data_IF_403130473179
#
_entry.id   IF_403130473179
#
_cell.length_a   1.000
_cell.length_b   1.000
_cell.length_c   1.000
_cell.angle_alpha   90.00
_cell.angle_beta   90.00
_cell.angle_gamma   90.00
#
_symmetry.space_group_name_H-M   'P 1'
#
loop_
_entity.id
_entity.type
_entity.pdbx_description
1 polymer ?
#
# COMPACT_ATOMS: atom_id res chain seq x y z
N UNK A 1 25.59 -17.39 6.92
CA UNK A 1 24.36 -17.78 6.27
C UNK A 1 23.62 -17.18 5.51
N UNK A 2 23.53 -18.63 4.38
CA UNK A 2 22.78 -17.67 2.95
C UNK A 2 21.57 -17.32 3.15
N UNK A 3 20.56 -16.42 2.99
CA UNK A 3 19.09 -16.33 2.97
C UNK A 3 18.56 -16.52 1.72
N UNK A 4 17.51 -17.07 2.00
CA UNK A 4 16.79 -17.91 0.34
C UNK A 4 15.60 -16.71 0.03
N UNK A 5 15.59 -15.33 0.39
CA UNK A 5 14.60 -14.45 0.77
C UNK A 5 14.47 -14.42 -0.91
N UNK A 6 15.65 -13.93 -1.62
CA UNK A 6 15.68 -13.55 -2.95
C UNK A 6 15.06 -14.57 -3.90
N UNK A 7 15.67 -16.08 -3.88
CA UNK A 7 14.94 -17.24 -4.32
C UNK A 7 13.16 -17.20 -4.51
N UNK A 8 13.21 -17.25 -3.07
CA UNK A 8 11.74 -16.98 -2.72
C UNK A 8 10.85 -15.55 -3.25
N UNK A 9 11.60 -14.72 -2.95
CA UNK A 9 10.86 -13.25 -3.81
C UNK A 9 10.46 -13.68 -5.37
N UNK A 10 11.68 -14.27 -6.09
CA UNK A 10 11.61 -14.71 -7.31
C UNK A 10 10.25 -15.56 -7.61
N UNK A 11 10.20 -16.34 -6.68
CA UNK A 11 8.96 -17.83 -6.87
C UNK A 11 7.90 -16.71 -6.40
N UNK A 12 7.56 -15.89 -5.46
CA UNK A 12 6.07 -15.40 -5.35
C UNK A 12 5.88 -13.96 -6.68
N UNK A 13 6.87 -13.81 -7.35
CA UNK A 13 6.71 -12.52 -8.73
C UNK A 13 6.05 -14.01 -9.42
N UNK A 14 7.30 -15.06 -9.94
CA UNK A 14 6.54 -15.81 -11.12
C UNK A 14 5.17 -16.66 -11.04
N UNK A 15 4.88 -16.69 -9.82
CA UNK A 15 3.39 -17.22 -9.51
C UNK A 15 2.47 -16.15 -9.66
N UNK A 16 2.69 -14.92 -8.98
CA UNK A 16 1.29 -13.50 -9.54
C UNK A 16 1.86 -12.76 -10.18
N UNK A 17 2.48 -12.74 -10.93
CA UNK A 17 3.10 -11.64 -12.18
C UNK A 17 1.66 -11.57 -13.18
N UNK A 18 1.39 -12.51 -13.61
CA UNK A 18 -0.19 -11.92 -14.46
C UNK A 18 -1.08 -11.20 -13.93
N UNK A 19 -1.21 -11.35 -12.41
CA UNK A 19 -2.38 -10.76 -11.58
C UNK A 19 -1.71 -9.96 -11.77
N UNK A 20 -0.83 -9.29 -10.89
CA UNK A 20 0.01 -8.10 -10.89
C UNK A 20 0.23 -7.17 -11.81
N UNK A 21 0.81 -7.33 -12.83
CA UNK A 21 0.53 -6.65 -14.43
C UNK A 21 -0.83 -6.34 -14.76
N UNK A 22 -1.78 -7.21 -14.52
CA UNK A 22 -3.33 -6.73 -14.81
C UNK A 22 -3.26 -5.88 -13.70
N UNK A 23 -3.20 -6.02 -12.41
CA UNK A 23 -3.58 -4.80 -11.51
C UNK A 23 -2.94 -3.51 -12.13
N UNK A 24 -1.58 -3.23 -12.27
CA UNK A 24 -1.12 -2.48 -12.38
C UNK A 24 -1.03 -1.75 -13.65
N UNK A 25 -1.45 -2.52 -14.72
CA UNK A 25 -1.40 -2.13 -16.02
C UNK A 25 -3.01 -2.06 -16.78
N UNK A 26 -3.92 -2.53 -16.09
CA UNK A 26 -5.20 -2.29 -17.40
C UNK A 26 -6.12 -1.23 -16.34
N UNK A 27 -5.92 -0.84 -15.28
CA UNK A 27 -6.24 0.57 -15.04
C UNK A 27 -5.85 1.35 -15.82
N UNK A 28 -4.53 2.02 -15.86
CA UNK A 28 -4.41 3.16 -16.68
C UNK A 28 -4.46 3.08 -18.14
N UNK A 29 -4.28 1.88 -18.57
CA UNK A 29 -4.59 1.31 -20.13
C UNK A 29 -6.21 1.84 -20.58
N UNK A 30 -6.92 1.27 -19.79
CA UNK A 30 -8.82 1.81 -19.69
C UNK A 30 -8.73 2.85 -19.19
N UNK A 31 -8.17 3.69 -18.43
CA UNK A 31 -8.21 5.03 -18.83
C UNK A 31 -8.24 6.20 -19.18
N UNK A 32 -6.81 5.44 -20.48
CA UNK A 32 -6.46 5.75 -21.38
C UNK A 32 -7.59 6.03 -22.71
N UNK A 33 -7.96 4.89 -22.74
CA UNK A 33 -8.68 4.01 -24.05
C UNK A 33 -10.18 4.56 -23.63
N UNK A 34 -10.72 5.20 -22.72
CA UNK A 34 -11.82 5.22 -22.17
C UNK A 34 -11.43 7.04 -22.34
N UNK A 35 -10.12 7.85 -22.22
CA UNK A 35 -10.55 9.28 -22.33
C UNK A 35 -10.88 9.68 -23.66
N UNK A 36 -11.02 8.86 -25.25
CA UNK A 36 -11.58 9.79 -25.49
C UNK A 36 -13.27 10.21 -26.12
N UNK A 37 -13.64 8.98 -25.44
CA UNK A 37 -15.26 9.39 -24.99
C UNK A 37 -15.77 10.45 -23.79
N UNK A 38 -14.60 10.70 -22.83
CA UNK A 38 -15.39 11.59 -21.73
C UNK A 38 -15.59 12.58 -22.35
N UNK A 39 -16.67 13.34 -22.09
CA UNK A 39 -16.89 14.54 -22.24
C UNK A 39 -16.27 15.68 -20.97
N UNK A 40 -15.32 16.48 -20.81
CA UNK A 40 -14.80 17.08 -19.68
C UNK A 40 -14.97 18.78 -20.45
N UNK A 41 -16.27 18.89 -19.70
CA UNK A 41 -17.02 20.28 -19.97
C UNK A 41 -16.02 21.30 -19.04
N UNK A 42 -15.68 22.72 -19.26
CA UNK A 42 -15.08 23.40 -18.03
C UNK A 42 -13.41 23.46 -18.49
N UNK A 43 -13.25 24.43 -18.75
CA UNK A 43 -11.31 25.03 -17.93
C UNK A 43 -11.87 25.07 -16.85
N UNK A 44 -10.74 24.35 -15.81
CA UNK A 44 -10.80 24.70 -14.60
C UNK A 44 -10.49 25.79 -13.94
N UNK A 45 -10.07 26.35 -13.48
CA UNK A 45 -9.98 27.40 -12.49
C UNK A 45 -8.57 26.97 -12.00
N UNK A 46 -7.61 27.47 -12.65
CA UNK A 46 -5.64 26.77 -12.26
C UNK A 46 -5.36 27.20 -13.23
N UNK A 47 -3.80 27.17 -12.96
CA UNK A 47 -2.65 26.83 -14.41
C UNK A 47 -2.64 25.63 -14.79
N UNK A 48 -2.18 25.40 -16.04
CA UNK A 48 -1.29 23.93 -16.39
C UNK A 48 -0.85 23.61 -15.50
N UNK A 49 0.68 24.32 -14.69
CA UNK A 49 1.81 24.32 -14.40
C UNK A 49 1.40 23.50 -13.02
N UNK A 50 -0.29 24.27 -12.56
CA UNK A 50 -0.47 23.14 -11.03
C UNK A 50 -0.51 22.05 -11.48
N UNK A 51 -1.69 21.44 -12.55
CA UNK A 51 -2.57 20.63 -12.92
C UNK A 51 -1.51 18.85 -13.11
N UNK A 52 -0.88 19.42 -14.04
CA UNK A 52 0.36 18.55 -14.65
C UNK A 52 0.70 17.32 -12.97
N UNK A 53 1.68 18.16 -12.27
CA UNK A 53 2.77 17.12 -11.31
C UNK A 53 1.00 17.07 -10.55
N UNK A 54 0.04 17.26 -10.18
CA UNK A 54 -0.61 16.56 -9.35
C UNK A 54 -1.56 15.12 -10.22
N UNK A 55 -1.48 15.47 -11.62
CA UNK A 55 -2.57 14.56 -12.50
C UNK A 55 -1.43 13.31 -11.97
N UNK A 56 0.03 13.89 -12.36
CA UNK A 56 1.33 13.02 -12.40
C UNK A 56 1.33 12.21 -11.09
N UNK A 57 1.32 12.27 -9.89
CA UNK A 57 1.21 12.04 -8.50
C UNK A 57 0.20 11.09 -8.21
N UNK A 58 -1.34 11.88 -8.93
CA UNK A 58 -3.03 11.11 -8.21
C UNK A 58 -2.70 9.76 -9.21
N UNK A 59 -2.11 9.88 -10.38
CA UNK A 59 -2.09 8.19 -10.87
C UNK A 59 -1.33 7.34 -10.61
N UNK A 60 -0.34 7.73 -9.83
CA UNK A 60 1.14 7.50 -9.10
C UNK A 60 0.13 6.38 -8.07
N UNK A 61 -0.63 7.19 -7.07
CA UNK A 61 -1.17 6.96 -5.78
C UNK A 61 -2.67 6.40 -5.94
N UNK A 62 -3.21 5.93 -7.35
CA UNK A 62 -4.17 5.37 -7.54
C UNK A 62 -4.10 3.90 -7.96
N UNK A 63 -3.10 4.08 -8.75
CA UNK A 63 -2.28 2.91 -9.10
C UNK A 63 -1.31 1.68 -8.06
N UNK A 64 -0.77 2.91 -7.07
CA UNK A 64 -0.51 1.81 -5.75
C UNK A 64 -1.50 1.36 -4.95
N UNK A 65 -2.66 2.34 -4.80
CA UNK A 65 -3.99 1.80 -3.51
C UNK A 65 -4.62 1.37 -4.09
N UNK A 66 -4.60 0.86 -5.56
CA UNK A 66 -5.38 -0.48 -5.93
C UNK A 66 -4.40 -1.79 -6.36
N UNK A 67 -3.41 -1.60 -6.31
CA UNK A 67 -2.62 -3.41 -6.09
C UNK A 67 -2.22 -3.36 -4.51
N UNK A 68 -1.97 -2.09 -3.68
CA UNK A 68 -2.38 -2.34 -1.91
C UNK A 68 -3.90 -3.34 -1.77
N UNK A 69 -4.87 -2.76 -1.85
CA UNK A 69 -6.03 -3.27 -1.76
C UNK A 69 -5.65 -4.74 -2.27
N UNK A 70 -5.68 -5.40 -3.53
CA UNK A 70 -5.80 -6.13 -3.82
C UNK A 70 -4.92 -7.43 -3.24
N UNK A 71 -3.15 -6.54 -2.50
CA UNK A 71 -2.85 -7.46 -1.63
C UNK A 71 -3.30 -7.53 -0.61
N UNK A 72 -4.17 -6.60 0.64
CA UNK A 72 -4.48 -6.74 1.98
C UNK A 72 -5.81 -7.99 1.36
N UNK A 73 -6.70 -7.99 0.55
CA UNK A 73 -7.24 -9.31 0.20
C UNK A 73 -6.67 -10.25 0.39
N UNK A 74 -5.76 -10.60 -0.38
CA UNK A 74 -4.87 -11.59 -1.11
C UNK A 74 -4.40 -12.21 -0.02
N UNK A 75 -3.15 -11.61 0.27
CA UNK A 75 -2.25 -11.99 1.67
C UNK A 75 -2.84 -13.23 2.65
N UNK A 76 -4.13 -12.73 3.06
CA UNK A 76 -4.49 -13.56 4.23
C UNK A 76 -4.63 -14.95 3.63
N UNK A 77 -5.16 -14.96 2.64
CA UNK A 77 -5.41 -16.45 1.76
C UNK A 77 -3.98 -17.11 1.24
N UNK A 78 -2.89 -16.19 1.28
CA UNK A 78 -1.64 -16.97 0.22
C UNK A 78 -1.12 -17.81 1.85
N UNK A 79 -1.13 -17.56 3.05
CA UNK A 79 -0.91 -18.42 3.93
C UNK A 79 -1.09 -19.87 4.27
N UNK A 80 -1.84 -20.24 3.32
CA UNK A 80 -2.11 -21.85 3.41
C UNK A 80 -2.01 -22.10 1.77
N UNK A 81 -1.87 -21.49 0.89
CA UNK A 81 -1.61 -22.04 -0.92
C UNK A 81 -0.44 -23.08 -0.96
N UNK A 82 0.10 -22.99 -0.15
CA UNK A 82 1.32 -24.39 -0.11
C UNK A 82 0.85 -25.35 0.62
N UNK A 83 -0.03 -25.43 1.59
CA UNK A 83 -0.66 -26.96 1.87
C UNK A 83 -1.65 -26.98 0.99
N UNK A 84 -2.74 -25.88 0.24
CA UNK A 84 -3.94 -26.81 -0.63
C UNK A 84 -3.16 -27.09 -1.96
N UNK A 85 -2.33 -26.83 -2.30
CA UNK A 85 -1.44 -27.10 -3.22
C UNK A 85 -0.79 -28.53 -2.76
N UNK A 86 -0.78 -28.87 -2.06
CA UNK A 86 0.01 -30.20 -1.19
C UNK A 86 1.46 -29.96 -1.45
N UNK A 87 2.20 -28.58 -2.49
CA UNK A 87 3.61 -28.47 -2.16
C UNK A 87 4.26 -28.25 -0.92
N UNK A 88 3.65 -28.03 0.14
CA UNK A 88 4.17 -27.72 1.72
C UNK A 88 5.40 -28.97 1.77
N UNK A 89 4.88 -30.01 1.75
CA UNK A 89 6.12 -31.26 2.02
C UNK A 89 7.21 -31.25 1.40
N UNK A 90 6.97 -30.61 -0.22
CA UNK A 90 8.39 -30.38 -1.07
C UNK A 90 9.19 -28.99 -0.34
N UNK A 91 8.56 -28.16 0.66
CA UNK A 91 8.73 -26.76 0.53
C UNK A 91 8.90 -26.66 2.18
N UNK A 92 9.13 -28.11 2.85
CA UNK A 92 9.98 -28.48 4.28
C UNK A 92 10.94 -29.38 3.82
N UNK A 93 11.35 -29.98 2.67
CA UNK A 93 12.87 -31.10 2.61
C UNK A 93 13.79 -29.68 2.42
N UNK A 94 13.49 -28.90 1.67
CA UNK A 94 14.24 -27.74 1.40
C UNK A 94 14.99 -27.12 2.80
N UNK A 95 16.10 -27.17 2.36
CA UNK A 95 17.01 -26.10 3.34
C UNK A 95 16.35 -24.65 3.47
N UNK A 96 15.04 -24.37 4.06
CA UNK A 96 14.72 -23.06 4.21
C UNK A 96 14.09 -22.76 5.45
N UNK A 97 14.43 -21.62 6.12
CA UNK A 97 12.91 -21.49 7.07
C UNK A 97 11.63 -20.86 7.01
N UNK A 98 10.50 -21.38 7.57
CA UNK A 98 9.35 -21.25 7.25
C UNK A 98 9.18 -19.75 7.48
N UNK A 99 10.00 -19.15 8.47
CA UNK A 99 9.71 -17.85 8.65
C UNK A 99 10.42 -16.96 7.25
N UNK A 100 11.15 -17.43 6.69
CA UNK A 100 11.92 -16.62 5.55
C UNK A 100 10.46 -16.54 4.66
N UNK A 101 10.23 -18.11 4.47
CA UNK A 101 9.00 -18.14 3.00
C UNK A 101 7.59 -17.25 3.54
N UNK A 102 6.87 -17.09 4.70
CA UNK A 102 6.35 -16.11 5.37
C UNK A 102 6.82 -14.34 5.35
N UNK A 103 7.85 -14.00 5.34
CA UNK A 103 8.21 -12.96 5.06
C UNK A 103 8.62 -12.73 3.89
N UNK A 104 9.40 -13.96 2.78
CA UNK A 104 9.40 -13.39 1.30
C UNK A 104 8.13 -12.76 0.72
N UNK A 105 6.62 -13.86 1.58
CA UNK A 105 5.25 -13.74 0.57
C UNK A 105 4.92 -12.32 1.06
N UNK A 106 5.10 -11.89 2.22
CA UNK A 106 4.41 -10.40 2.81
C UNK A 106 5.48 -9.00 2.32
N UNK A 107 6.73 -9.37 2.16
CA UNK A 107 7.49 -8.34 1.15
C UNK A 107 6.84 -8.22 -0.28
N UNK A 108 7.06 -9.19 -1.00
CA UNK A 108 6.75 -9.34 -2.45
C UNK A 108 5.33 -8.79 -2.27
N UNK A 109 4.28 -8.97 -1.68
CA UNK A 109 2.81 -8.71 -2.06
C UNK A 109 1.90 -7.95 -0.88
N UNK A 110 2.60 -7.37 0.26
CA UNK A 110 2.11 -6.32 1.03
C UNK A 110 3.47 -4.86 0.39
N UNK A 111 4.85 -4.78 0.15
CA UNK A 111 5.13 -3.86 -0.53
C UNK A 111 5.77 -3.60 -1.84
N UNK A 112 6.16 -5.03 -1.72
CA UNK A 112 6.95 -4.82 -3.86
C UNK A 112 6.24 -4.76 -4.57
N UNK A 113 4.74 -5.48 -4.75
CA UNK A 113 3.96 -5.50 -5.88
C UNK A 113 3.34 -3.77 -5.94
N UNK A 114 2.84 -3.12 -4.24
CA UNK A 114 2.02 -2.03 -4.39
C UNK A 114 3.45 -0.96 -5.21
N UNK A 115 4.59 -0.77 -4.77
CA UNK A 115 5.52 -0.19 -4.89
C UNK A 115 5.80 -0.10 -6.89
N UNK A 116 5.69 -1.54 -7.09
CA UNK A 116 5.60 -1.47 -8.66
C UNK A 116 4.79 -0.87 -9.22
N UNK A 117 3.52 -1.12 -8.35
CA UNK A 117 2.53 -0.41 -9.40
C UNK A 117 2.26 1.31 -9.21
N UNK A 118 2.96 1.74 -7.80
CA UNK A 118 3.19 3.13 -8.10
C UNK A 118 4.08 3.48 -8.90
N UNK A 119 5.25 2.84 -9.52
CA UNK A 119 5.75 3.36 -10.80
C UNK A 119 5.45 3.18 -12.02
N UNK A 120 4.56 2.34 -12.24
CA UNK A 120 3.64 1.95 -12.92
C UNK A 120 2.95 3.02 -13.87
N UNK A 121 2.40 3.41 -12.08
CA UNK A 121 1.43 5.01 -12.10
C UNK A 121 1.57 6.14 -12.11
N UNK A 122 3.76 6.45 -12.01
CA UNK A 122 4.31 7.16 -12.30
C UNK A 122 4.55 7.14 -13.82
N UNK A 123 4.46 6.06 -14.25
CA UNK A 123 5.01 6.16 -15.73
C UNK A 123 3.65 6.20 -16.67
N UNK A 124 2.56 5.93 -16.13
CA UNK A 124 1.61 6.28 -16.87
C UNK A 124 1.00 7.42 -16.95
N UNK A 125 1.57 8.09 -15.61
CA UNK A 125 1.09 9.59 -15.03
C UNK A 125 1.05 10.70 -15.87
N UNK A 126 2.31 10.70 -16.81
CA UNK A 126 2.91 11.86 -18.45
C UNK A 126 1.69 11.62 -19.46
N UNK A 127 1.85 9.90 -19.82
CA UNK A 127 0.70 10.15 -20.81
C UNK A 127 -1.08 10.31 -20.73
N UNK A 128 -1.13 10.13 -19.53
CA UNK A 128 -2.85 10.78 -18.66
C UNK A 128 -2.59 12.17 -18.47
N UNK A 129 -1.64 12.80 -17.42
CA UNK A 129 -1.40 14.70 -17.93
C UNK A 129 -1.27 14.77 -18.82
N UNK A 130 -0.75 14.87 -19.94
CA UNK A 130 -1.13 15.22 -21.27
C UNK A 130 -2.16 15.04 -22.27
N UNK A 131 -3.03 13.84 -22.07
CA UNK A 131 -4.06 13.40 -22.71
C UNK A 131 -4.97 14.42 -22.35
N UNK A 132 -5.30 14.48 -20.39
CA UNK A 132 -6.42 15.41 -20.17
C UNK A 132 -6.06 16.58 -20.16
N UNK A 133 -5.15 16.98 -19.55
CA UNK A 133 -4.49 18.31 -19.96
C UNK A 133 -4.78 18.69 -21.37
N UNK A 134 -4.05 17.93 -22.62
CA UNK A 134 -4.55 19.20 -23.94
C UNK A 134 -5.72 18.71 -24.44
N UNK A 135 -7.03 17.96 -24.03
CA UNK A 135 -8.16 18.03 -23.32
C UNK A 135 -8.93 19.16 -22.59
N UNK A 136 -8.54 19.49 -21.72
CA UNK A 136 -9.38 20.99 -20.53
C UNK A 136 -8.86 22.01 -21.27
N UNK A 137 -7.28 22.33 -21.92
CA UNK A 137 -6.78 23.46 -21.96
C UNK A 137 -5.98 23.46 -23.58
N UNK A 138 -6.31 22.46 -24.12
CA UNK A 138 -5.93 22.40 -25.27
C UNK A 138 -4.73 21.56 -25.45
N UNK A 139 -4.38 21.50 -26.14
CA UNK A 139 -3.10 20.44 -27.13
C UNK A 139 -1.13 21.51 -27.36
N UNK A 140 -1.93 22.51 -27.95
CA UNK A 140 -0.70 23.71 -27.64
C UNK A 140 -0.35 24.29 -26.66
N UNK A 141 -1.35 24.80 -25.84
CA UNK A 141 -0.61 25.09 -24.69
C UNK A 141 -0.15 23.76 -23.56
N UNK A 142 -0.62 22.59 -23.79
CA UNK A 142 -0.09 21.67 -23.43
C UNK A 142 1.25 20.59 -23.44
N UNK A 143 1.37 21.22 -25.06
CA UNK A 143 2.63 20.41 -25.40
C UNK A 143 3.55 21.71 -24.84
N UNK A 144 3.45 22.94 -25.20
CA UNK A 144 4.62 24.52 -24.89
C UNK A 144 4.64 23.94 -23.35
N UNK A 145 4.29 23.12 -22.37
CA UNK A 145 4.80 23.18 -20.81
C UNK A 145 5.62 22.36 -20.48
N UNK A 146 6.79 22.88 -19.66
CA UNK A 146 8.14 22.42 -19.96
C UNK A 146 7.73 20.95 -19.02
N UNK A 147 7.87 20.00 -19.64
CA UNK A 147 7.66 18.78 -18.10
C UNK A 147 8.84 18.33 -17.56
N UNK A 148 10.01 18.54 -18.30
CA UNK A 148 11.13 18.28 -17.34
C UNK A 148 10.78 19.08 -15.94
N UNK A 149 10.23 20.21 -15.25
CA UNK A 149 9.50 21.21 -14.12
C UNK A 149 9.00 20.61 -13.52
N UNK A 150 7.87 19.57 -14.40
CA UNK A 150 6.64 19.28 -14.13
C UNK A 150 7.23 17.92 -13.20
N UNK A 151 8.08 17.22 -13.96
CA UNK A 151 8.67 15.81 -12.93
C UNK A 151 9.44 16.74 -11.74
N UNK A 152 10.26 17.21 -12.05
CA UNK A 152 10.56 18.04 -10.68
C UNK A 152 10.04 18.19 -9.46
N UNK A 153 9.08 18.90 -10.41
CA UNK A 153 8.16 19.53 -9.19
C UNK A 153 7.42 18.24 -8.36
N UNK A 154 7.32 17.29 -9.07
CA UNK A 154 6.47 16.00 -8.64
C UNK A 154 7.39 15.29 -7.98
N UNK A 155 8.44 15.29 -7.81
CA UNK A 155 9.75 14.41 -7.40
C UNK A 155 9.65 14.51 -5.97
N UNK A 156 9.47 15.62 -5.12
CA UNK A 156 9.56 15.29 -3.24
C UNK A 156 8.12 14.53 -3.05
N UNK A 157 6.99 14.50 -3.37
CA UNK A 157 6.00 13.71 -3.29
C UNK A 157 6.07 12.27 -4.06
N UNK A 158 6.63 11.97 -4.61
CA UNK A 158 6.86 10.39 -5.12
C UNK A 158 7.71 10.11 -3.93
N UNK A 159 9.05 10.88 -3.21
CA UNK A 159 9.91 10.45 -2.65
C UNK A 159 9.59 9.95 -1.57
N UNK A 160 8.79 11.09 -0.84
CA UNK A 160 7.48 10.96 0.20
C UNK A 160 6.63 9.96 0.22
N UNK A 161 6.04 9.44 -0.77
CA UNK A 161 5.13 8.39 -0.91
C UNK A 161 5.91 7.31 -1.16
N UNK A 162 6.85 7.30 -1.78
CA UNK A 162 7.90 5.52 -2.08
C UNK A 162 7.93 5.55 -0.18
N UNK A 163 8.94 6.97 0.24
CA UNK A 163 9.29 6.39 1.86
C UNK A 163 8.56 6.00 2.95
N UNK A 164 6.71 6.51 2.84
CA UNK A 164 5.87 6.36 3.53
C UNK A 164 5.15 4.62 3.38
N UNK A 165 5.39 4.16 2.08
CA UNK A 165 5.03 2.82 2.18
C UNK A 165 5.33 1.69 3.31
N UNK A 166 6.73 2.16 3.19
CA UNK A 166 7.47 1.68 4.42
C UNK A 166 6.73 1.71 5.68
N UNK A 167 6.76 2.79 6.20
CA UNK A 167 5.79 3.08 7.54
C UNK A 167 4.48 2.79 7.29
N UNK A 168 3.97 2.82 6.06
CA UNK A 168 2.46 2.44 5.57
C UNK A 168 2.76 0.94 6.23
N UNK A 169 3.40 -0.19 5.40
CA UNK A 169 3.77 -1.20 5.89
C UNK A 169 4.26 -1.76 6.95
N UNK A 170 4.84 -1.17 7.63
CA UNK A 170 4.75 -1.57 9.16
C UNK A 170 3.48 -1.30 10.17
N UNK A 171 3.14 -0.14 9.53
CA UNK A 171 1.96 0.13 10.91
C UNK A 171 0.47 -1.41 10.33
N UNK A 172 0.07 -1.69 8.75
CA UNK A 172 -0.66 -3.05 8.74
C UNK A 172 0.10 -3.90 8.44
N UNK A 173 1.09 -4.42 9.30
CA UNK A 173 1.92 -5.91 9.46
C UNK A 173 1.12 -6.25 10.69
N UNK A 174 0.51 -5.47 12.24
CA UNK A 174 -0.07 -6.48 13.13
C UNK A 174 -1.70 -6.73 12.20
N UNK A 175 -2.33 -5.97 11.05
CA UNK A 175 -3.55 -6.45 10.22
C UNK A 175 -3.35 -7.55 9.54
N UNK A 176 -1.91 -7.88 8.90
CA UNK A 176 -1.51 -9.03 8.05
C UNK A 176 -1.28 -9.95 8.34
N UNK A 177 -0.66 -9.89 9.81
CA UNK A 177 0.24 -11.32 9.78
C UNK A 177 -1.30 -11.66 11.06
N UNK A 178 -2.10 -10.98 11.88
CA UNK A 178 -3.59 -11.62 12.08
C UNK A 178 -4.23 -11.80 11.08
N UNK A 179 -4.56 -11.48 10.44
CA UNK A 179 -5.44 -12.11 9.51
C UNK A 179 -4.63 -13.59 8.74
N UNK A 180 -4.07 -13.68 8.60
CA UNK A 180 -2.55 -14.45 8.05
C UNK A 180 -2.68 -16.03 8.82
N UNK A 181 -2.52 -15.14 10.33
CA UNK A 181 -2.87 -16.42 11.47
C UNK A 181 -4.06 -16.85 11.15
N UNK A 182 -5.37 -16.10 11.35
CA UNK A 182 -6.28 -16.66 10.95
C UNK A 182 -7.05 -17.15 10.19
N UNK A 183 -6.33 -17.17 8.95
CA UNK A 183 -6.46 -17.97 7.65
C UNK A 183 -5.85 -19.07 7.94
N UNK A 184 -4.32 -19.31 8.49
CA UNK A 184 -3.96 -20.41 8.29
C UNK A 184 -4.63 -21.59 9.40
N UNK A 185 -4.74 -21.14 10.52
CA UNK A 185 -5.36 -22.04 11.60
C UNK A 185 -7.12 -22.22 11.25
N UNK A 186 -7.78 -21.07 11.14
CA UNK A 186 -9.18 -21.36 11.14
C UNK A 186 -9.76 -21.96 10.29
N UNK A 187 -9.05 -21.87 8.63
CA UNK A 187 -9.28 -21.83 7.16
C UNK A 187 -10.11 -20.65 6.53
N UNK A 188 -11.11 -21.25 5.91
CA UNK A 188 -12.30 -20.05 5.27
C UNK A 188 -12.83 -19.41 6.54
N UNK A 189 -12.85 -19.54 7.53
CA UNK A 189 -13.90 -18.51 8.62
C UNK A 189 -12.91 -18.17 9.23
N UNK A 190 -11.08 -18.12 8.98
CA UNK A 190 -10.27 -17.14 9.96
C UNK A 190 -10.65 -15.58 10.17
N UNK A 191 -10.61 -15.02 8.72
CA UNK A 191 -10.57 -13.83 8.10
C UNK A 191 -12.17 -13.24 8.34
N UNK A 192 -13.58 -14.04 8.34
CA UNK A 192 -14.29 -13.57 8.69
C UNK A 192 -14.92 -13.01 10.25
N UNK A 193 -13.80 -14.17 10.78
CA UNK A 193 -14.05 -14.63 12.29
C UNK A 193 -13.02 -12.95 13.31
N UNK A 194 -12.22 -12.62 12.08
CA UNK A 194 -11.67 -11.94 13.00
C UNK A 194 -12.08 -10.65 12.75
N UNK A 195 -12.56 -10.04 11.61
CA UNK A 195 -12.86 -8.94 11.17
C UNK A 195 -14.14 -8.87 12.13
N UNK A 196 -15.39 -9.63 11.88
CA UNK A 196 -16.80 -9.88 11.92
C UNK A 196 -16.73 -10.14 13.78
N UNK A 197 -15.64 -10.89 14.57
CA UNK A 197 -15.92 -11.37 15.51
C UNK A 197 -14.84 -9.90 16.58
N UNK A 198 -14.06 -9.72 16.31
CA UNK A 198 -13.51 -8.76 16.80
C UNK A 198 -13.97 -7.47 16.31
N UNK A 199 -14.81 -7.17 15.70
CA UNK A 199 -15.72 -6.01 15.21
C UNK A 199 -16.55 -5.99 16.52
N UNK A 200 -17.20 -7.04 16.66
CA UNK A 200 -18.35 -6.86 17.50
C UNK A 200 -17.65 -7.22 18.72
N UNK A 201 -16.68 -8.07 19.22
CA UNK A 201 -16.00 -8.24 20.17
C UNK A 201 -16.04 -6.77 21.09
N UNK A 202 -15.29 -5.93 20.38
CA UNK A 202 -14.82 -4.63 20.36
C UNK A 202 -16.29 -3.57 20.84
N UNK A 203 -17.48 -3.89 19.70
CA UNK A 203 -18.53 -3.09 19.87
C UNK A 203 -19.13 -3.22 21.71
N UNK A 204 -19.30 -4.40 21.75
CA UNK A 204 -19.60 -5.18 23.51
C UNK A 204 -18.80 -4.44 24.41
N UNK A 205 -17.60 -4.85 23.98
CA UNK A 205 -16.78 -3.95 25.04
C UNK A 205 -17.13 -2.52 25.53
N UNK A 206 -17.34 -2.16 24.29
CA UNK A 206 -17.55 -0.73 24.23
C UNK A 206 -18.92 -0.59 25.29
N UNK A 207 -20.07 -1.01 24.24
CA UNK A 207 -21.67 -0.68 24.34
C UNK A 207 -22.28 -0.71 25.60
N UNK A 208 -21.46 -2.32 25.84
CA UNK A 208 -21.83 -3.00 27.05
C UNK A 208 -21.38 -2.83 28.36
N UNK A 209 -19.72 -3.01 28.38
CA UNK A 209 -19.48 -2.90 29.17
C UNK A 209 -18.43 -1.77 29.98
N UNK A 210 -18.77 -0.42 29.10
CA UNK A 210 -17.83 0.73 28.65
C UNK A 210 -16.64 0.54 29.04
N UNK A 211 -15.69 -0.46 28.39
CA UNK A 211 -14.41 -0.39 27.66
C UNK A 211 -13.75 0.03 26.67
N UNK A 212 -13.42 0.99 26.59
CA UNK A 212 -12.99 2.38 25.79
C UNK A 212 -12.17 1.52 25.00
N UNK A 213 -10.50 1.02 25.78
CA UNK A 213 -9.30 0.66 25.23
C UNK A 213 -9.08 0.20 23.71
N UNK A 214 -9.77 -0.71 23.44
CA UNK A 214 -9.76 -1.33 22.65
C UNK A 214 -10.33 -0.73 21.37
N UNK A 215 -11.59 0.16 21.30
CA UNK A 215 -12.32 0.72 20.17
C UNK A 215 -10.76 2.15 20.02
N UNK A 216 -10.32 2.91 21.07
CA UNK A 216 -9.40 3.52 20.96
C UNK A 216 -8.23 3.62 20.26
N UNK A 217 -8.00 2.08 20.98
CA UNK A 217 -6.54 1.19 20.09
C UNK A 217 -6.74 1.16 18.68
N UNK A 218 -7.63 0.73 17.85
CA UNK A 218 -7.94 0.47 16.84
C UNK A 218 -8.08 1.98 15.92
N UNK A 219 -8.76 3.08 16.69
CA UNK A 219 -9.01 4.33 15.99
C UNK A 219 -7.81 5.27 15.68
N UNK A 220 -6.46 4.69 16.95
CA UNK A 220 -5.08 4.90 16.92
C UNK A 220 -4.44 4.97 15.73
N UNK A 221 -4.27 3.53 15.30
CA UNK A 221 -3.91 2.49 14.53
C UNK A 221 -4.37 2.89 13.15
N UNK A 222 -6.06 3.62 12.74
CA UNK A 222 -6.13 4.05 12.04
C UNK A 222 -5.83 5.23 11.41
N UNK A 223 -5.73 6.26 12.51
CA UNK A 223 -4.89 7.53 11.83
C UNK A 223 -3.49 7.45 11.82
N UNK A 224 -2.47 6.81 12.03
CA UNK A 224 -1.23 6.35 12.09
C UNK A 224 -1.00 5.77 11.10
N UNK A 225 -2.32 4.63 10.56
CA UNK A 225 -2.07 4.48 9.10
C UNK A 225 -2.57 5.37 8.13
N UNK A 226 -3.10 6.60 8.40
CA UNK A 226 -3.26 7.36 7.10
C UNK A 226 -2.09 8.20 7.46
N UNK A 227 -1.49 8.60 8.58
CA UNK A 227 -0.32 9.46 8.27
C UNK A 227 1.08 8.76 8.02
N UNK A 228 0.82 7.31 7.98
CA UNK A 228 2.07 6.89 7.06
C UNK A 228 2.65 7.05 5.47
N UNK A 229 1.60 7.95 4.54
CA UNK A 229 1.67 8.28 3.77
C UNK A 229 1.66 9.76 3.38
N UNK A 230 1.06 10.17 4.37
CA UNK A 230 1.28 11.62 4.24
C UNK A 230 0.67 12.23 5.84
N UNK A 231 0.89 12.97 6.21
CA UNK A 231 1.33 13.28 7.66
C UNK A 231 -0.31 14.25 8.02
N UNK A 232 0.39 15.31 7.23
CA UNK A 232 -0.62 17.11 7.15
C UNK A 232 -0.98 17.01 5.66
N UNK A 233 -2.30 16.70 5.22
CA UNK A 233 -2.41 16.84 4.14
C UNK A 233 -3.08 18.56 4.06
N UNK A 234 -3.98 18.47 4.31
CA UNK A 234 -3.87 20.51 4.78
C UNK A 234 -2.76 21.10 4.75
N UNK A 235 -1.93 20.98 5.31
CA UNK A 235 -0.64 21.80 5.50
C UNK A 235 0.17 21.31 4.09
N UNK A 236 -0.13 19.91 3.36
CA UNK A 236 0.27 19.88 1.98
C UNK A 236 -0.22 21.10 1.03
N UNK A 237 -1.46 21.09 0.87
CA UNK A 237 -2.38 22.00 0.28
C UNK A 237 -2.28 23.96 0.28
N UNK A 238 -1.69 24.00 1.51
CA UNK A 238 -1.38 25.00 1.93
C UNK A 238 0.23 25.09 1.08
N UNK A 239 1.17 24.33 1.06
CA UNK A 239 2.29 25.04 0.67
C UNK A 239 2.16 24.46 -0.47
N UNK A 240 2.15 23.60 -0.81
CA UNK A 240 1.25 23.65 -2.81
C UNK A 240 0.81 25.53 -3.53
N UNK A 241 0.14 26.01 -2.61
CA UNK A 241 -0.54 26.96 -3.26
C UNK A 241 0.57 28.75 -2.42
N UNK A 242 1.25 28.04 -1.74
CA UNK A 242 2.00 29.27 -1.09
C UNK A 242 3.48 29.72 -2.04
N UNK A 243 3.40 28.47 -2.63
CA UNK A 243 5.29 28.08 -3.41
C UNK A 243 6.39 27.66 -2.44
N UNK A 244 5.77 27.37 -1.89
CA UNK A 244 6.85 26.78 -0.58
C UNK A 244 8.00 26.25 -0.80
N UNK A 245 9.13 25.62 -0.31
CA UNK A 245 8.96 24.48 -0.72
C UNK A 245 8.87 23.25 -0.52
N UNK A 246 8.65 22.83 -1.27
CA UNK A 246 7.63 21.42 -1.03
C UNK A 246 9.08 20.59 -0.79
N UNK A 247 10.50 20.32 -1.28
CA UNK A 247 11.43 19.39 -0.54
C UNK A 247 11.43 19.09 1.14
N UNK A 248 11.36 20.83 1.44
CA UNK A 248 11.88 20.75 3.00
C UNK A 248 10.74 20.11 3.95
N UNK A 249 9.36 21.07 2.92
CA UNK A 249 8.04 20.35 3.83
C UNK A 249 8.06 19.10 3.55
N UNK A 250 8.14 18.33 2.80
CA UNK A 250 8.50 16.78 2.30
C UNK A 250 8.92 16.01 3.61
N UNK A 251 10.26 16.09 3.77
CA UNK A 251 11.22 16.46 4.52
C UNK A 251 11.11 16.37 6.35
N UNK A 252 9.97 17.03 6.54
CA UNK A 252 9.52 17.50 7.84
C UNK A 252 8.11 16.33 8.27
N UNK A 253 7.75 16.48 7.18
CA UNK A 253 6.34 15.34 7.19
C UNK A 253 6.85 14.23 7.31
N UNK A 254 8.06 13.50 6.38
CA UNK A 254 8.21 11.36 6.65
C UNK A 254 9.07 12.07 8.19
N UNK A 255 9.83 13.17 8.53
CA UNK A 255 10.41 12.98 9.88
C UNK A 255 8.91 12.80 10.69
N UNK A 256 7.93 13.63 11.05
CA UNK A 256 6.82 13.35 11.95
C UNK A 256 6.36 12.10 11.80
N UNK A 257 5.97 11.79 10.38
CA UNK A 257 5.60 10.31 10.14
C UNK A 257 6.19 9.23 11.07
N UNK A 258 7.71 9.58 10.92
CA UNK A 258 8.49 8.35 11.17
C UNK A 258 8.96 8.41 12.59
N UNK A 259 8.78 9.90 13.59
CA UNK A 259 8.61 9.78 14.80
C UNK A 259 7.82 9.50 15.42
N UNK A 260 6.89 9.31 15.04
CA UNK A 260 5.21 7.79 15.36
C UNK A 260 5.58 6.41 15.72
N UNK A 261 6.92 5.76 15.22
CA UNK A 261 6.85 4.62 15.31
C UNK A 261 7.34 4.65 16.81
N UNK A 262 8.40 5.74 17.43
CA UNK A 262 8.80 5.88 18.90
C UNK A 262 7.27 5.73 19.70
N UNK A 263 6.61 5.23 19.69
CA UNK A 263 5.02 5.62 20.42
C UNK A 263 5.24 4.41 20.99
N UNK A 264 4.63 4.30 22.29
CA UNK A 264 4.38 3.09 23.21
C UNK A 264 3.29 2.24 22.09
N UNK A 265 2.20 3.04 21.59
CA UNK A 265 1.08 2.02 20.92
C UNK A 265 1.94 1.28 19.44
N UNK A 266 2.55 1.89 18.58
CA UNK A 266 3.54 1.41 17.38
C UNK A 266 4.41 -0.06 18.44
N UNK A 267 4.92 0.19 19.65
CA UNK A 267 5.39 -1.25 20.37
C UNK A 267 4.51 -1.99 20.18
N UNK A 268 3.04 -1.62 21.35
CA UNK A 268 1.98 -2.47 21.25
C UNK A 268 1.37 -3.39 20.00
N UNK A 269 1.71 -2.41 18.90
CA UNK A 269 0.37 -3.28 17.65
C UNK A 269 2.05 -4.14 17.17
N UNK A 270 3.77 -3.66 16.88
CA UNK A 270 4.45 -4.61 16.69
C UNK A 270 4.17 -6.01 17.43
N UNK A 271 3.90 -6.04 18.70
CA UNK A 271 3.93 -7.26 19.65
C UNK A 271 3.00 -8.38 19.11
N UNK A 272 1.69 -7.42 18.75
CA UNK A 272 0.59 -8.12 18.09
C UNK A 272 1.17 -8.97 16.50
N UNK A 273 1.84 -7.63 15.87
CA UNK A 273 2.37 -8.60 14.43
C UNK A 273 3.29 -9.41 14.81
N UNK A 274 4.46 -9.22 15.46
CA UNK A 274 5.45 -10.49 16.18
C UNK A 274 4.62 -12.12 16.53
N UNK A 275 3.72 -11.79 17.32
CA UNK A 275 2.49 -13.02 17.69
C UNK A 275 1.95 -13.30 16.41
N UNK A 276 1.21 -12.79 15.93
CA UNK A 276 0.65 -12.81 14.17
C UNK A 276 1.86 -14.15 13.70
N UNK A 277 2.62 -13.14 13.26
CA UNK A 277 4.22 -13.98 12.58
C UNK A 277 4.66 -15.12 13.21
N UNK A 278 5.26 -15.28 14.27
CA UNK A 278 5.12 -16.78 15.03
C UNK A 278 4.01 -17.84 15.04
N UNK A 279 2.88 -17.41 15.00
CA UNK A 279 1.72 -18.20 14.88
C UNK A 279 1.49 -18.61 13.21
N UNK A 280 1.89 -17.74 12.24
CA UNK A 280 1.74 -18.28 11.10
C UNK A 280 2.78 -19.29 10.88
N UNK A 281 4.11 -19.11 11.25
CA UNK A 281 5.17 -20.05 10.87
C UNK A 281 5.58 -20.89 11.87
N UNK A 282 4.91 -21.13 13.39
CA UNK A 282 4.64 -22.28 13.90
C UNK A 282 3.56 -23.44 12.87
N UNK A 283 2.31 -22.40 12.50
CA UNK A 283 1.60 -23.85 11.79
C UNK A 283 2.28 -23.81 10.32
N UNK A 284 2.86 -23.65 9.67
CA UNK A 284 3.66 -23.68 8.77
C UNK A 284 4.60 -24.98 8.69
N UNK A 285 5.24 -24.59 9.41
CA UNK A 285 6.20 -25.90 10.11
C UNK A 285 5.95 -27.31 10.86
N UNK A 286 4.49 -27.17 10.69
CA UNK A 286 3.77 -28.41 11.15
C UNK A 286 3.20 -28.91 9.95
N UNK A 287 3.48 -28.43 8.90
CA UNK A 287 2.89 -28.95 7.54
C UNK A 287 1.26 -28.36 7.03
N UNK A 288 0.78 -27.52 7.88
CA UNK A 288 -0.47 -26.88 7.57
C UNK A 288 -1.52 -27.25 8.26
#
# INVERSE_FOLDING_TARGET
MNTHIPTLLLREWLQHKRGWLIAAFAPPILFLAMLPFSHMDGRPEGSLEMFAPLIFVISSCAIYAIALLVALFQLPGLARRDVQDRSIEFWLSLPGRPGESVASTVLAHAWLAPVGAAVVGAAFGLPIALSVLGRMFGWADTMALHWGEVLVAALPLLLRGLAGTVLLTLWLLPLIFVLMAASAWLKRLGVPLVLVGGGVAVAVMHNVYGIDWPLNALLDLNVRINHALLYDGHGLVRALQSGLDLGGYMLQDLGRSAAELLSLSFVGWMAVAVSGFALVVAKRARGG
#
